data_IF_769425125014
#
_entry.id   IF_769425125014
#
_cell.length_a   1.000
_cell.length_b   1.000
_cell.length_c   1.000
_cell.angle_alpha   90.00
_cell.angle_beta   90.00
_cell.angle_gamma   90.00
#
_symmetry.space_group_name_H-M   'P 1'
#
loop_
_entity.id
_entity.type
_entity.pdbx_description
1 polymer ?
#
# COMPACT_ATOMS: atom_id res chain seq x y z
N UNK A 1 -0.46 -6.67 -0.31
CA UNK A 1 -1.16 -7.76 0.69
C UNK A 1 -1.39 -7.17 2.24
N UNK A 2 -1.32 -7.76 3.22
CA UNK A 2 -0.96 -6.90 4.42
C UNK A 2 0.01 -6.47 5.14
N UNK A 3 0.82 -5.01 4.39
CA UNK A 3 2.06 -5.07 4.45
C UNK A 3 2.64 -4.76 6.28
N UNK A 4 1.98 -3.99 7.24
CA UNK A 4 2.55 -4.90 8.76
C UNK A 4 2.44 -5.76 9.20
N UNK A 5 1.52 -6.60 9.03
CA UNK A 5 1.25 -8.29 9.50
C UNK A 5 2.37 -8.95 8.65
N UNK A 6 2.27 -9.03 7.96
CA UNK A 6 3.77 -9.55 6.93
C UNK A 6 5.12 -9.35 7.90
N UNK A 7 5.44 -8.07 7.80
CA UNK A 7 6.54 -7.89 8.30
C UNK A 7 6.56 -8.16 9.78
N UNK A 8 6.00 -8.27 10.55
CA UNK A 8 5.71 -9.11 11.80
C UNK A 8 6.36 -10.66 12.18
N UNK A 9 5.54 -11.29 11.21
CA UNK A 9 5.32 -12.45 10.71
C UNK A 9 6.53 -12.92 10.60
N UNK A 10 7.36 -12.41 9.57
CA UNK A 10 8.84 -12.64 8.75
C UNK A 10 9.25 -12.46 9.89
N UNK A 11 9.41 -11.23 10.83
CA UNK A 11 10.34 -10.83 12.09
C UNK A 11 10.39 -11.89 13.08
N UNK A 12 8.80 -12.57 13.60
CA UNK A 12 9.15 -13.34 14.79
C UNK A 12 8.71 -14.96 14.23
N UNK A 13 8.51 -15.26 13.34
CA UNK A 13 8.09 -16.59 13.09
C UNK A 13 8.93 -16.95 11.71
N UNK A 14 9.54 -16.23 11.08
CA UNK A 14 10.40 -17.01 9.91
C UNK A 14 9.71 -17.30 9.31
N UNK A 15 8.20 -17.16 8.97
CA UNK A 15 7.03 -17.58 7.97
C UNK A 15 6.06 -16.08 7.64
N UNK A 16 4.91 -16.44 6.47
CA UNK A 16 4.40 -15.73 6.40
C UNK A 16 3.42 -16.32 5.94
N UNK A 17 1.68 -15.86 6.39
CA UNK A 17 0.40 -16.96 6.06
C UNK A 17 -0.94 -15.83 5.98
N UNK A 18 -1.44 -15.65 4.85
CA UNK A 18 -2.31 -15.32 4.66
C UNK A 18 -2.39 -13.61 4.70
N UNK A 19 -1.53 -13.16 4.29
CA UNK A 19 -0.87 -12.16 4.44
C UNK A 19 -0.67 -11.30 2.73
N UNK A 20 -0.13 -12.21 2.33
CA UNK A 20 0.07 -11.63 0.73
C UNK A 20 -1.65 -11.73 0.15
N UNK A 21 -1.45 -10.69 -0.51
CA UNK A 21 -2.79 -10.46 -1.47
C UNK A 21 -2.40 -9.93 -3.27
N UNK A 22 -3.32 -10.34 -4.28
CA UNK A 22 -3.13 -10.40 -5.40
C UNK A 22 -3.00 -8.67 -5.95
N UNK A 23 -2.58 -7.83 -6.68
CA UNK A 23 -2.54 -7.02 -7.37
C UNK A 23 -4.15 -6.89 -8.08
N UNK A 24 -4.66 -5.53 -7.45
CA UNK A 24 -5.68 -5.42 -7.85
C UNK A 24 -5.89 -3.52 -8.16
N UNK A 25 -6.29 -4.01 -9.66
CA UNK A 25 -6.92 -2.45 -10.40
C UNK A 25 -8.10 -1.61 -9.83
N UNK A 26 -7.62 -0.85 -8.64
CA UNK A 26 -8.55 -0.31 -8.10
C UNK A 26 -8.96 0.83 -8.89
N UNK A 27 -8.70 1.36 -9.36
CA UNK A 27 -8.65 2.53 -10.49
C UNK A 27 -9.92 2.24 -11.24
N UNK A 28 -9.82 0.67 -11.71
CA UNK A 28 -10.76 0.29 -12.97
C UNK A 28 -12.32 0.02 -12.54
N UNK A 29 -12.29 -0.04 -11.29
CA UNK A 29 -13.18 -0.39 -10.06
C UNK A 29 -14.23 0.70 -10.11
N UNK A 30 -13.90 1.89 -9.97
CA UNK A 30 -14.12 3.26 -9.52
C UNK A 30 -14.42 3.35 -11.02
N UNK A 31 -13.63 3.35 -11.79
CA UNK A 31 -14.36 4.14 -13.03
C UNK A 31 -15.35 3.15 -13.87
N UNK A 32 -15.93 1.90 -13.46
CA UNK A 32 -16.68 0.64 -13.71
C UNK A 32 -17.87 1.68 -12.62
N UNK A 33 -17.81 1.98 -11.61
CA UNK A 33 -18.96 2.60 -11.03
C UNK A 33 -19.53 3.92 -11.40
N UNK A 34 -18.65 4.39 -12.26
CA UNK A 34 -18.64 5.67 -12.94
C UNK A 34 -17.81 6.84 -11.92
N UNK A 35 -17.32 6.54 -11.45
CA UNK A 35 -15.88 8.04 -11.19
C UNK A 35 -14.87 7.63 -12.02
N UNK A 36 -13.65 8.72 -11.12
CA UNK A 36 -12.33 8.73 -12.15
C UNK A 36 -11.19 7.89 -11.76
N UNK A 37 -10.72 7.12 -12.41
CA UNK A 37 -9.43 6.44 -11.66
C UNK A 37 -8.11 6.68 -12.35
N UNK A 38 -7.30 6.61 -11.47
CA UNK A 38 -5.96 6.95 -11.74
C UNK A 38 -4.77 5.95 -11.44
N UNK A 39 -3.74 5.24 -12.34
CA UNK A 39 -2.67 4.46 -11.82
C UNK A 39 -2.09 4.92 -11.89
N UNK A 40 -0.75 4.78 -10.99
CA UNK A 40 0.29 5.37 -11.06
C UNK A 40 1.36 4.42 -10.53
N UNK A 41 2.31 4.18 -11.68
CA UNK A 41 3.54 2.93 -11.34
C UNK A 41 4.83 3.97 -11.13
N UNK A 42 4.70 5.29 -11.79
CA UNK A 42 6.45 5.78 -11.05
C UNK A 42 5.88 6.66 -10.29
N UNK A 43 7.01 7.76 -9.38
CA UNK A 43 6.99 8.38 -8.32
C UNK A 43 6.58 9.93 -9.82
N UNK A 44 6.94 10.10 -10.67
CA UNK A 44 6.73 11.58 -11.32
C UNK A 44 5.46 11.65 -11.94
N UNK A 45 4.27 10.22 -12.36
CA UNK A 45 3.23 10.59 -12.58
C UNK A 45 2.06 11.05 -11.31
N UNK A 46 2.40 11.11 -10.03
CA UNK A 46 1.77 10.82 -9.15
C UNK A 46 1.11 12.34 -9.18
N UNK A 47 2.34 13.74 -9.10
CA UNK A 47 1.45 15.01 -9.11
C UNK A 47 0.90 15.36 -9.80
N UNK A 48 1.08 14.85 -11.48
CA UNK A 48 -0.61 14.38 -12.29
C UNK A 48 -1.28 14.10 -12.65
N UNK A 49 -1.27 12.81 -11.52
CA UNK A 49 -2.74 12.06 -11.17
C UNK A 49 -3.67 12.97 -10.41
N UNK A 50 -3.22 13.20 -9.36
CA UNK A 50 -3.70 13.95 -8.37
C UNK A 50 -4.35 15.45 -8.55
N UNK A 51 -3.49 16.01 -9.96
CA UNK A 51 -3.78 17.39 -10.17
C UNK A 51 -5.33 16.79 -11.24
N UNK A 52 -5.41 15.83 -11.95
CA UNK A 52 -6.38 15.58 -12.78
C UNK A 52 -7.40 14.86 -11.98
N UNK A 53 -7.41 14.32 -10.63
CA UNK A 53 -8.24 13.63 -9.94
C UNK A 53 -8.83 14.49 -9.46
N UNK A 54 -8.20 15.61 -8.82
CA UNK A 54 -8.69 16.83 -8.29
C UNK A 54 -9.78 17.61 -9.36
N UNK A 55 -9.62 17.66 -10.40
CA UNK A 55 -10.20 18.35 -11.47
C UNK A 55 -11.41 17.53 -12.10
N UNK A 56 -11.14 16.21 -11.87
CA UNK A 56 -12.86 15.30 -12.14
C UNK A 56 -13.90 15.40 -11.47
N UNK A 57 -14.05 16.10 -10.59
CA UNK A 57 -15.46 16.68 -10.18
C UNK A 57 -16.41 15.34 -10.06
N UNK A 58 -15.84 14.52 -10.32
CA UNK A 58 -16.16 13.28 -9.48
C UNK A 58 -15.83 12.51 -8.65
N UNK A 59 -16.12 11.20 -7.45
CA UNK A 59 -15.24 10.30 -6.94
C UNK A 59 -14.17 10.00 -7.37
N UNK A 60 -12.69 10.40 -6.74
CA UNK A 60 -11.81 9.73 -7.37
C UNK A 60 -10.97 8.56 -6.74
N UNK A 61 -10.21 7.89 -7.58
CA UNK A 61 -9.35 6.84 -6.87
C UNK A 61 -7.71 6.62 -7.69
N UNK A 62 -7.48 7.30 -6.68
CA UNK A 62 -5.56 7.67 -7.36
C UNK A 62 -5.06 6.18 -6.76
N UNK A 63 -4.90 5.28 -7.63
CA UNK A 63 -4.36 3.65 -7.40
C UNK A 63 -2.47 3.59 -7.27
N UNK A 64 -2.29 3.86 -6.53
CA UNK A 64 -0.52 3.93 -6.30
C UNK A 64 0.22 2.80 -6.30
N UNK A 65 0.64 2.18 -6.88
CA UNK A 65 1.84 1.00 -6.87
C UNK A 65 2.86 1.56 -5.80
N UNK A 66 3.02 0.60 -4.72
CA UNK A 66 4.36 0.61 -4.01
C UNK A 66 5.41 -0.13 -3.79
N UNK A 67 6.40 -0.07 -3.07
CA UNK A 67 7.16 -1.67 -2.77
C UNK A 67 6.76 -1.50 -1.36
N UNK A 68 6.65 -2.64 -1.12
CA UNK A 68 5.86 -3.27 0.44
C UNK A 68 7.05 -3.59 1.19
N UNK A 69 7.57 -2.51 2.26
CA UNK A 69 8.61 -1.66 2.56
C UNK A 69 8.24 -1.54 4.19
N UNK A 70 8.81 -2.36 5.28
CA UNK A 70 8.85 -2.22 6.74
C UNK A 70 8.73 -0.47 6.80
N UNK A 71 7.35 -0.07 7.40
CA UNK A 71 7.76 1.77 7.81
C UNK A 71 8.79 1.44 8.74
N UNK A 72 9.01 2.67 9.11
CA UNK A 72 10.48 3.26 10.04
C UNK A 72 9.85 2.66 12.13
N UNK A 73 7.91 3.27 12.05
CA UNK A 73 7.56 2.43 13.11
C UNK A 73 7.58 1.08 13.43
N UNK A 74 7.31 0.60 12.49
CA UNK A 74 7.34 -1.13 12.29
C UNK A 74 8.66 -1.78 12.68
N UNK A 75 9.57 -1.16 11.88
CA UNK A 75 11.48 -2.16 12.61
C UNK A 75 11.51 -1.44 13.38
N UNK A 76 11.13 -0.08 14.44
CA UNK A 76 11.36 0.32 15.54
C UNK A 76 10.72 -0.76 17.12
N UNK A 77 9.18 -0.59 16.54
CA UNK A 77 8.89 -1.92 17.35
C UNK A 77 9.47 -3.46 17.41
N UNK A 78 9.97 -4.48 16.05
CA UNK A 78 10.11 -5.28 16.13
C UNK A 78 11.57 -5.39 16.67
N UNK A 79 12.05 -4.43 16.72
CA UNK A 79 14.12 -4.10 17.18
C UNK A 79 13.17 -4.12 19.05
N UNK A 80 12.87 -3.33 19.15
CA UNK A 80 12.33 -3.28 20.78
C UNK A 80 11.72 -4.36 21.49
N UNK A 81 11.01 -5.13 21.03
CA UNK A 81 10.15 -6.90 21.39
C UNK A 81 11.12 -7.71 21.15
N UNK A 82 11.91 -7.40 20.71
CA UNK A 82 13.62 -8.57 20.08
C UNK A 82 14.19 -8.14 21.80
N UNK A 83 14.72 -7.02 21.56
CA UNK A 83 15.80 -6.69 22.57
C UNK A 83 15.03 -7.17 24.34
N UNK A 84 13.42 -7.08 24.47
CA UNK A 84 12.77 -7.51 25.68
C UNK A 84 12.85 -8.95 25.44
N UNK A 85 12.93 -9.69 24.82
CA UNK A 85 12.97 -11.14 25.05
C UNK A 85 14.64 -11.83 24.66
N UNK A 86 15.37 -11.22 25.25
CA UNK A 86 16.57 -11.26 25.14
C UNK A 86 17.03 -11.25 26.79
#
# INVERSE_FOLDING_TARGET
GWGMERELQSAFYDRTIGVELGNVRYDQVIAALGGHGEHVEHPAELRPALDRALKAGRVACVNVKMRGVASPLTTANIARTKAAKR
#
